data_IF_558528309252
#
_entry.id   IF_558528309252
#
_cell.length_a   1.000
_cell.length_b   1.000
_cell.length_c   1.000
_cell.angle_alpha   90.00
_cell.angle_beta   90.00
_cell.angle_gamma   90.00
#
_symmetry.space_group_name_H-M   'P 1'
#
loop_
_entity.id
_entity.type
_entity.pdbx_description
1 polymer ?
#
# COMPACT_ATOMS: atom_id res chain seq x y z
N UNK A 1 -14.67 -5.91 7.00
CA UNK A 1 -14.95 -4.63 7.84
C UNK A 1 -16.12 -3.57 7.11
N UNK A 2 -17.26 -2.96 7.87
CA UNK A 2 -18.25 -2.32 7.11
C UNK A 2 -17.70 -1.18 6.65
N UNK A 3 -17.25 -0.69 7.09
CA UNK A 3 -16.50 0.64 6.74
C UNK A 3 -15.09 0.89 5.35
N UNK A 4 -14.99 -0.48 5.29
CA UNK A 4 -13.20 -0.48 4.23
C UNK A 4 -13.39 -0.14 3.10
N UNK A 5 -14.72 -0.57 2.15
CA UNK A 5 -14.70 0.21 0.99
C UNK A 5 -14.58 1.87 0.89
N UNK A 6 -15.51 2.14 1.70
CA UNK A 6 -15.23 3.63 1.76
C UNK A 6 -13.63 4.27 2.08
N UNK A 7 -13.32 3.42 3.08
CA UNK A 7 -12.04 4.55 3.62
C UNK A 7 -10.92 3.69 2.49
N UNK A 8 -11.26 2.38 1.81
CA UNK A 8 -10.37 2.54 0.43
C UNK A 8 -10.49 3.72 -0.48
N UNK A 9 -11.68 3.77 -0.86
CA UNK A 9 -12.15 5.12 -2.01
C UNK A 9 -11.31 6.24 -1.63
N UNK A 10 -11.15 6.95 0.06
CA UNK A 10 -10.94 7.71 0.36
C UNK A 10 -9.23 7.81 0.01
N UNK A 11 -8.80 6.34 0.50
CA UNK A 11 -7.63 6.43 0.43
C UNK A 11 -6.42 6.51 -1.13
N UNK A 12 -7.58 6.17 -1.71
CA UNK A 12 -7.06 6.40 -3.44
C UNK A 12 -7.16 7.56 -4.03
N UNK A 13 -7.92 8.62 -3.35
CA UNK A 13 -7.84 10.00 -3.55
C UNK A 13 -6.66 10.67 -2.24
N UNK A 14 -6.23 9.96 -1.26
CA UNK A 14 -5.21 10.38 -1.31
C UNK A 14 -3.74 10.19 -1.84
N UNK A 15 -3.81 9.08 -2.67
CA UNK A 15 -3.01 8.51 -3.26
C UNK A 15 -2.78 9.63 -5.04
N UNK A 16 -3.70 9.86 -5.46
CA UNK A 16 -3.87 10.81 -6.22
C UNK A 16 -2.91 12.55 -5.72
N UNK A 17 -2.75 12.62 -4.55
CA UNK A 17 -1.84 13.66 -4.53
C UNK A 17 -0.89 13.89 -3.76
N UNK A 18 -0.17 12.43 -3.11
CA UNK A 18 0.47 12.30 -2.20
C UNK A 18 1.12 10.66 -2.44
N UNK A 19 1.29 9.89 -3.50
CA UNK A 19 1.52 8.74 -4.23
C UNK A 19 2.29 8.06 -2.97
N UNK A 20 3.27 8.59 -2.31
CA UNK A 20 4.14 8.09 -1.56
C UNK A 20 4.29 8.78 -0.22
N UNK A 21 2.95 9.50 0.06
CA UNK A 21 3.03 9.81 1.64
C UNK A 21 3.63 11.12 1.88
N UNK A 22 3.26 11.88 2.85
CA UNK A 22 4.29 13.19 3.31
C UNK A 22 4.20 12.89 4.96
N UNK A 23 3.63 11.22 5.95
CA UNK A 23 3.84 11.28 6.96
C UNK A 23 4.42 10.00 7.70
N UNK A 24 4.69 9.84 8.72
CA UNK A 24 5.02 8.30 9.58
C UNK A 24 4.17 7.26 8.75
N UNK A 25 3.39 7.40 8.62
CA UNK A 25 2.07 6.06 7.88
C UNK A 25 2.45 5.43 6.59
N UNK A 26 3.05 6.50 5.87
CA UNK A 26 3.95 5.85 4.77
C UNK A 26 4.79 5.65 4.67
N UNK A 27 5.77 4.46 5.03
CA UNK A 27 6.69 3.88 4.64
C UNK A 27 7.06 3.39 3.53
N UNK A 28 8.21 3.61 2.85
CA UNK A 28 8.80 2.78 1.63
C UNK A 28 9.41 2.28 2.10
N UNK A 29 9.43 0.52 1.41
CA UNK A 29 9.93 -0.46 2.21
C UNK A 29 11.07 -1.16 0.82
N UNK A 30 10.39 -0.79 -0.82
CA UNK A 30 11.81 -1.21 -1.69
C UNK A 30 11.57 0.30 -2.84
N UNK A 31 12.48 0.29 -3.33
CA UNK A 31 12.94 1.30 -4.05
C UNK A 31 13.73 0.66 -5.41
N UNK A 32 13.14 0.52 -6.79
CA UNK A 32 14.13 0.30 -7.71
C UNK A 32 13.75 1.87 -8.94
N UNK A 33 14.59 1.51 -10.18
CA UNK A 33 13.75 2.53 -11.06
C UNK A 33 12.36 2.24 -11.89
N UNK A 34 11.73 1.60 -11.51
CA UNK A 34 10.59 1.30 -11.75
C UNK A 34 9.16 1.72 -11.15
N UNK A 35 9.47 1.35 -9.93
CA UNK A 35 8.65 1.60 -8.89
C UNK A 35 8.82 1.70 -7.46
N UNK A 36 8.16 2.10 -6.38
CA UNK A 36 8.42 2.49 -4.92
C UNK A 36 7.34 1.89 -4.35
N UNK A 37 7.65 1.05 -4.01
CA UNK A 37 6.54 -0.35 -2.90
C UNK A 37 6.56 0.26 -1.74
N UNK A 38 5.65 0.59 -0.98
CA UNK A 38 5.05 1.30 0.18
C UNK A 38 4.26 0.62 1.18
N UNK A 39 4.37 0.26 2.68
CA UNK A 39 3.60 0.41 3.11
C UNK A 39 2.53 1.22 3.78
N UNK A 40 1.77 1.18 3.99
CA UNK A 40 1.03 2.57 4.69
C UNK A 40 -0.26 1.86 5.51
N UNK A 41 -0.45 2.75 6.81
CA UNK A 41 -1.29 2.65 7.21
C UNK A 41 -2.68 2.79 6.53
N UNK A 42 -3.50 2.11 6.57
CA UNK A 42 -4.96 2.47 6.38
C UNK A 42 -5.80 2.92 7.27
N UNK A 43 -6.19 3.79 7.64
CA UNK A 43 -7.08 4.37 8.69
C UNK A 43 -8.66 3.57 8.77
N UNK A 44 -9.33 2.71 8.93
CA UNK A 44 -10.38 1.97 8.88
C UNK A 44 -11.36 2.43 10.02
N UNK A 45 -12.19 3.17 9.71
CA UNK A 45 -13.59 3.92 11.00
C UNK A 45 -14.01 2.44 11.63
N UNK A 46 -14.28 1.25 11.14
CA UNK A 46 -14.60 0.22 11.75
C UNK A 46 -13.57 -0.10 12.75
N UNK A 47 -12.52 -0.21 12.65
CA UNK A 47 -11.41 -0.87 13.76
C UNK A 47 -10.96 0.51 14.58
N UNK A 48 -11.87 0.31 15.82
CA UNK A 48 -11.54 1.37 16.84
C UNK A 48 -10.07 1.11 17.63
N UNK A 49 -9.43 2.04 16.75
CA UNK A 49 -7.79 1.78 17.30
C UNK A 49 -7.01 0.69 16.99
N UNK A 50 -7.11 -0.36 16.16
CA UNK A 50 -6.39 -1.06 15.31
C UNK A 50 -6.54 -0.64 13.92
N UNK A 51 -4.83 -0.98 13.01
CA UNK A 51 -5.24 -0.11 11.80
C UNK A 51 -4.91 -1.47 10.74
N UNK A 52 -5.77 -1.37 9.31
CA UNK A 52 -5.13 -2.39 8.39
C UNK A 52 -3.62 -1.77 7.85
N UNK A 53 -3.37 -2.68 7.23
CA UNK A 53 -2.17 -2.30 6.12
C UNK A 53 -1.93 -2.12 5.00
N UNK A 54 -1.90 -1.70 4.22
CA UNK A 54 -1.63 -1.65 2.91
C UNK A 54 -0.39 -1.70 1.96
N UNK A 55 -0.30 -2.58 1.25
CA UNK A 55 0.82 -2.63 0.53
C UNK A 55 0.50 -2.11 -0.81
N UNK A 56 1.47 -1.31 -1.53
CA UNK A 56 0.97 -0.82 -3.09
C UNK A 56 2.55 -0.41 -3.66
N UNK A 57 2.44 -0.64 -5.08
CA UNK A 57 3.61 0.30 -5.72
C UNK A 57 3.59 1.22 -6.42
N UNK A 58 4.28 2.72 -6.25
CA UNK A 58 3.85 3.49 -6.96
C UNK A 58 5.30 3.59 -7.90
N UNK A 59 4.58 4.01 -8.88
CA UNK A 59 5.21 3.86 -10.80
C UNK A 59 5.20 5.44 -11.40
N UNK A 60 6.21 5.54 -10.62
CA UNK A 60 6.50 7.39 -11.16
C UNK A 60 6.55 8.14 -12.55
N UNK A 61 6.70 7.11 -13.74
CA UNK A 61 6.76 6.95 -14.86
C UNK A 61 5.30 7.19 -15.59
N UNK A 62 4.54 6.54 -14.88
CA UNK A 62 3.25 6.14 -15.34
C UNK A 62 2.02 6.66 -14.65
N UNK A 63 2.33 7.72 -13.82
CA UNK A 63 1.64 7.69 -11.90
C UNK A 63 0.57 7.06 -12.01
N UNK A 64 1.12 5.81 -11.46
CA UNK A 64 0.45 4.43 -11.15
C UNK A 64 0.27 3.82 -10.64
N UNK A 65 -0.99 3.24 -9.28
CA UNK A 65 -0.22 2.53 -8.23
C UNK A 65 -1.22 1.08 -8.63
N UNK A 66 -0.38 -0.08 -8.10
CA UNK A 66 -1.24 -1.05 -7.88
C UNK A 66 -1.09 -1.25 -6.39
N UNK A 67 -2.24 -1.95 -6.09
CA UNK A 67 -2.39 -2.90 -4.65
C UNK A 67 -2.06 -3.85 -4.90
N UNK A 68 -0.92 -4.38 -3.58
CA UNK A 68 -0.28 -5.83 -3.78
C UNK A 68 -0.68 -6.72 -2.74
N UNK A 69 -1.40 -6.04 -1.29
CA UNK A 69 -2.13 -6.46 -0.10
C UNK A 69 -2.34 -5.74 0.54
N UNK A 70 -3.36 -5.96 1.19
CA UNK A 70 -3.87 -5.30 2.07
C UNK A 70 -3.86 -6.53 3.74
N UNK A 71 -3.90 -6.24 5.10
CA UNK A 71 -3.96 -6.99 6.14
C UNK A 71 -4.17 -6.17 7.67
N UNK A 72 -4.89 -7.12 8.33
CA UNK A 72 -4.88 -6.75 9.39
C UNK A 72 -3.92 -6.69 10.22
N UNK A 73 -3.43 -5.56 11.14
CA UNK A 73 -2.76 -5.29 11.58
C UNK A 73 -2.34 -6.47 13.24
N UNK A 74 -3.52 -6.21 13.51
CA UNK A 74 -3.82 -7.95 14.69
C UNK A 74 -3.38 -9.13 14.01
N UNK A 75 -3.73 -9.70 12.78
CA UNK A 75 -3.70 -10.95 13.06
C UNK A 75 -2.29 -11.52 12.23
N UNK A 76 -1.42 -10.08 11.67
CA UNK A 76 -0.19 -10.42 10.85
C UNK A 76 0.47 -8.86 11.38
N UNK A 77 2.13 -9.28 11.56
CA UNK A 77 2.76 -8.27 11.67
C UNK A 77 3.26 -7.63 11.14
N UNK A 78 3.81 -8.09 9.10
CA UNK A 78 4.54 -7.55 8.48
C UNK A 78 3.84 -7.99 7.39
N UNK A 79 4.61 -7.61 6.37
CA UNK A 79 3.87 -7.70 4.98
C UNK A 79 4.40 -9.16 4.09
N UNK A 80 3.68 -9.51 3.10
CA UNK A 80 4.04 -11.10 2.43
C UNK A 80 5.25 -10.29 1.51
N UNK A 81 6.62 -11.16 1.65
CA UNK A 81 7.92 -10.24 0.79
C UNK A 81 7.73 -11.12 -0.53
N UNK A 82 7.07 -12.64 -0.37
CA UNK A 82 6.99 -13.15 -1.56
C UNK A 82 5.81 -12.64 -2.84
N UNK A 83 5.18 -11.89 -2.09
CA UNK A 83 4.04 -11.12 -3.09
C UNK A 83 4.99 -9.96 -3.43
N UNK A 84 5.73 -9.36 -2.94
CA UNK A 84 6.21 -7.90 -3.45
C UNK A 84 7.00 -8.44 -3.94
N UNK A 85 8.15 -9.75 -3.85
CA UNK A 85 8.95 -10.59 -5.12
C UNK A 85 8.22 -10.85 -6.16
N UNK A 86 6.92 -11.44 -5.95
CA UNK A 86 6.50 -12.10 -7.47
C UNK A 86 6.05 -10.98 -8.12
N UNK A 87 5.36 -9.62 -7.87
CA UNK A 87 5.21 -8.57 -8.13
C UNK A 87 6.31 -7.71 -8.75
N UNK A 88 7.55 -7.65 -8.37
CA UNK A 88 8.59 -7.12 -8.70
C UNK A 88 9.23 -8.21 -9.98
N UNK A 89 9.03 -9.20 -10.02
CA UNK A 89 9.63 -10.18 -11.08
C UNK A 89 8.29 -9.19 -12.45
N UNK A 90 7.56 -9.68 -11.54
CA UNK A 90 6.52 -9.60 -12.98
C UNK A 90 6.66 -7.63 -13.89
N UNK A 91 7.64 -7.51 -13.22
CA UNK A 91 7.56 -5.75 -14.13
C UNK A 91 8.72 -5.87 -15.24
N UNK A 92 9.43 -7.36 -14.77
CA UNK A 92 10.82 -7.05 -15.61
C UNK A 92 10.65 -8.15 -16.82
N UNK A 93 9.60 -9.24 -16.66
CA UNK A 93 9.41 -9.67 -17.63
C UNK A 93 8.22 -9.04 -19.00
N UNK A 94 8.70 -7.75 -18.67
CA UNK A 94 8.49 -7.12 -19.95
C UNK A 94 9.21 -6.58 -20.79
#
# INVERSE_FOLDING_TARGET
YKSLPEDLKIFKQILTAIPTGNTKHFNPINKNELCIIIKARLFCRYLKGSSLRIIYAFHPQTNETNFIEIYFKGNKTNEDKDRIKTYLKSLQNI
#
